data_IF_849596543386
#
_entry.id   IF_849596543386
#
_cell.length_a   1.000
_cell.length_b   1.000
_cell.length_c   1.000
_cell.angle_alpha   90.00
_cell.angle_beta   90.00
_cell.angle_gamma   90.00
#
_symmetry.space_group_name_H-M   'P 1'
#
loop_
_entity.id
_entity.type
_entity.pdbx_description
1 polymer ?
#
# COMPACT_ATOMS: atom_id res chain seq x y z
N UNK A 1 50.41 -27.63 14.35
CA UNK A 1 48.95 -27.39 13.94
C UNK A 1 48.60 -26.18 13.76
N UNK A 2 48.01 -25.69 12.51
CA UNK A 2 47.72 -24.10 11.95
C UNK A 2 46.26 -24.31 13.08
N UNK A 3 46.03 -22.83 13.62
CA UNK A 3 44.69 -22.73 14.76
C UNK A 3 44.03 -22.58 13.83
N UNK A 4 42.93 -23.48 13.89
CA UNK A 4 41.62 -22.96 13.32
C UNK A 4 40.90 -21.85 13.68
N UNK A 5 40.18 -21.16 12.66
CA UNK A 5 39.42 -19.88 13.10
C UNK A 5 38.25 -19.86 12.80
N UNK A 6 36.84 -19.75 14.04
CA UNK A 6 35.80 -19.56 14.78
C UNK A 6 35.07 -20.11 13.11
N UNK A 7 35.05 -19.29 11.56
CA UNK A 7 34.48 -19.54 10.44
C UNK A 7 34.87 -21.04 10.02
N UNK A 8 36.11 -21.97 10.13
CA UNK A 8 36.38 -23.07 9.61
C UNK A 8 36.10 -23.57 10.94
N UNK A 9 35.77 -23.91 11.56
CA UNK A 9 35.17 -24.54 13.13
C UNK A 9 33.63 -24.88 12.67
N UNK A 10 32.89 -23.03 12.52
CA UNK A 10 31.13 -23.92 11.89
C UNK A 10 30.93 -24.24 10.92
N UNK A 11 31.84 -24.20 9.87
CA UNK A 11 31.65 -24.95 8.34
C UNK A 11 31.87 -26.43 8.67
N UNK A 12 32.76 -26.61 9.42
CA UNK A 12 33.14 -28.43 9.73
C UNK A 12 32.05 -29.08 10.62
N UNK A 13 31.48 -28.60 11.43
CA UNK A 13 30.24 -28.51 12.32
C UNK A 13 29.14 -28.96 11.35
N UNK A 14 28.71 -27.93 10.51
CA UNK A 14 27.47 -28.26 9.63
C UNK A 14 27.78 -29.58 8.73
N UNK A 15 29.00 -29.24 8.33
CA UNK A 15 29.24 -30.79 7.43
C UNK A 15 29.25 -31.51 8.10
N UNK A 16 29.73 -32.20 9.10
CA UNK A 16 29.52 -33.22 9.83
C UNK A 16 28.23 -33.88 10.37
N UNK A 17 27.10 -32.87 10.79
CA UNK A 17 25.96 -32.98 11.02
C UNK A 17 25.02 -33.49 9.85
N UNK A 18 25.52 -33.00 8.93
CA UNK A 18 24.57 -33.15 7.16
C UNK A 18 25.05 -34.56 7.01
N UNK A 19 26.24 -34.88 7.11
CA UNK A 19 26.63 -35.81 6.37
C UNK A 19 25.59 -37.48 7.49
N UNK A 20 25.85 -37.08 8.72
CA UNK A 20 25.71 -37.85 9.74
C UNK A 20 24.04 -38.42 9.79
N UNK A 21 23.26 -37.49 9.08
CA UNK A 21 21.47 -37.26 9.21
C UNK A 21 20.78 -37.89 7.91
N UNK A 22 22.18 -38.16 6.73
CA UNK A 22 21.53 -38.59 5.61
C UNK A 22 20.79 -37.30 4.47
N UNK A 23 21.21 -36.09 5.51
CA UNK A 23 20.14 -34.86 4.53
C UNK A 23 21.26 -34.46 3.55
N UNK A 24 20.76 -34.86 2.22
CA UNK A 24 21.02 -33.98 1.29
C UNK A 24 20.77 -32.55 1.65
N UNK A 25 21.41 -31.41 1.51
CA UNK A 25 21.17 -30.05 1.66
C UNK A 25 19.96 -29.60 0.73
N UNK A 26 19.39 -29.33 1.40
CA UNK A 26 18.09 -28.84 0.83
C UNK A 26 18.35 -27.38 0.30
N UNK A 27 18.22 -27.37 -0.94
CA UNK A 27 18.26 -26.38 -1.72
C UNK A 27 17.11 -25.14 -1.20
N UNK A 28 17.17 -24.16 -0.90
CA UNK A 28 16.53 -23.40 -0.77
C UNK A 28 16.27 -23.34 -1.40
N UNK A 29 14.61 -23.73 -1.99
CA UNK A 29 13.46 -23.11 -3.04
C UNK A 29 13.02 -21.93 -2.49
N UNK A 30 13.79 -21.04 -3.21
CA UNK A 30 13.05 -19.63 -3.49
C UNK A 30 11.60 -20.22 -3.32
N UNK A 31 10.52 -19.63 -2.65
CA UNK A 31 9.51 -20.65 -3.03
C UNK A 31 8.75 -19.95 -4.55
N UNK A 32 7.62 -20.54 -4.93
CA UNK A 32 7.29 -20.44 -6.05
C UNK A 32 7.58 -18.80 -7.07
N UNK A 33 8.13 -19.02 -7.93
CA UNK A 33 8.18 -17.33 -8.68
C UNK A 33 6.62 -16.81 -8.38
N UNK A 34 7.11 -15.57 -8.34
CA UNK A 34 5.17 -15.13 -7.24
C UNK A 34 4.96 -14.55 -8.51
N UNK A 35 4.20 -15.53 -9.84
CA UNK A 35 3.83 -14.88 -11.09
C UNK A 35 2.46 -13.76 -10.65
N UNK A 36 2.88 -12.91 -11.14
CA UNK A 36 2.06 -11.33 -10.42
C UNK A 36 0.12 -11.75 -11.85
N UNK A 37 -0.84 -11.99 -11.41
CA UNK A 37 -1.46 -11.75 -11.88
C UNK A 37 -1.84 -10.77 -13.20
N UNK A 38 -2.32 -11.68 -13.97
CA UNK A 38 -2.28 -10.49 -15.53
C UNK A 38 -3.59 -9.53 -14.72
N UNK A 39 -4.21 -9.55 -14.66
CA UNK A 39 -6.00 -9.35 -13.95
C UNK A 39 -5.48 -8.07 -13.12
N UNK A 40 -4.31 -7.81 -12.30
CA UNK A 40 -4.31 -7.04 -11.49
C UNK A 40 -4.21 -5.30 -11.98
N UNK A 41 -5.58 -4.75 -11.09
CA UNK A 41 -6.16 -3.25 -11.91
C UNK A 41 -5.54 -2.21 -10.97
N UNK A 42 -4.93 -1.07 -10.91
CA UNK A 42 -4.36 0.02 -10.16
C UNK A 42 -5.38 1.44 -10.86
N UNK A 43 -4.63 2.40 -9.53
CA UNK A 43 -5.10 3.34 -9.72
C UNK A 43 -3.85 4.21 -9.71
N UNK A 44 -4.24 4.88 -11.49
CA UNK A 44 -3.03 5.97 -11.90
C UNK A 44 -3.65 7.67 -10.67
N UNK A 45 -2.48 7.97 -10.50
CA UNK A 45 -2.41 9.48 -9.81
C UNK A 45 -1.97 10.32 -10.58
N UNK A 46 -2.84 11.03 -12.22
CA UNK A 46 -1.61 12.65 -12.43
C UNK A 46 -1.80 13.37 -11.87
N UNK A 47 -0.69 14.16 -11.00
CA UNK A 47 0.02 14.79 -10.04
C UNK A 47 0.45 16.29 -11.16
N UNK A 48 -0.05 16.16 -12.11
CA UNK A 48 -0.02 17.60 -13.40
C UNK A 48 -1.26 18.11 -12.99
N UNK A 49 -2.18 17.31 -13.22
CA UNK A 49 -3.55 17.61 -13.20
C UNK A 49 -4.49 17.91 -11.81
N UNK A 50 -3.84 17.65 -10.84
CA UNK A 50 -4.48 17.55 -9.59
C UNK A 50 -4.48 18.56 -9.12
N UNK A 51 -5.92 18.88 -8.53
CA UNK A 51 -5.92 20.37 -7.72
C UNK A 51 -6.04 20.66 -6.25
N UNK A 52 -5.63 19.24 -5.83
CA UNK A 52 -5.91 19.38 -4.62
C UNK A 52 -6.90 19.65 -3.72
N UNK A 53 -8.15 19.15 -4.27
CA UNK A 53 -9.80 19.77 -3.98
C UNK A 53 -10.25 18.87 -2.29
N UNK A 54 -9.52 17.58 -2.63
CA UNK A 54 -9.38 16.55 -1.61
C UNK A 54 -10.89 15.87 -1.41
N UNK A 55 -11.67 15.73 -2.88
CA UNK A 55 -13.07 15.39 -3.04
C UNK A 55 -12.41 13.66 -3.17
N UNK A 56 -11.41 12.88 -3.53
CA UNK A 56 -11.13 11.43 -2.72
C UNK A 56 -10.91 11.37 -1.25
N UNK A 57 -10.77 12.21 -0.48
CA UNK A 57 -10.49 12.04 1.03
C UNK A 57 -11.66 12.33 1.60
N UNK A 58 -12.81 13.28 0.97
CA UNK A 58 -14.15 12.44 1.38
C UNK A 58 -14.60 11.57 0.95
N UNK A 59 -14.97 11.15 -0.44
CA UNK A 59 -15.72 10.04 -0.86
C UNK A 59 -15.19 8.60 -0.45
N UNK A 60 -13.85 8.62 -0.18
CA UNK A 60 -13.19 7.75 0.54
C UNK A 60 -13.76 7.23 2.13
N UNK A 61 -14.07 8.26 2.85
CA UNK A 61 -14.72 8.07 4.37
C UNK A 61 -15.82 7.78 3.99
N UNK A 62 -16.85 8.66 3.23
CA UNK A 62 -17.97 8.45 2.71
C UNK A 62 -18.47 7.01 2.87
N UNK A 63 -17.59 6.38 1.44
CA UNK A 63 -17.46 4.95 1.34
C UNK A 63 -17.09 3.74 2.45
N UNK A 64 -16.30 4.24 3.10
CA UNK A 64 -15.82 3.08 4.25
C UNK A 64 -16.45 3.75 5.86
N UNK A 65 -17.61 4.25 5.82
CA UNK A 65 -18.33 4.92 6.96
C UNK A 65 -17.61 5.52 8.08
N UNK A 66 -16.97 5.88 7.45
CA UNK A 66 -15.73 7.03 8.72
C UNK A 66 -16.37 8.06 9.02
N UNK A 67 -15.84 9.03 10.04
CA UNK A 67 -16.43 10.08 10.63
C UNK A 67 -15.83 11.31 9.46
N UNK A 68 -16.83 11.22 8.69
CA UNK A 68 -16.75 12.41 7.90
C UNK A 68 -17.30 13.94 7.93
N UNK A 69 -16.75 14.81 7.88
CA UNK A 69 -16.86 16.37 7.92
C UNK A 69 -17.59 16.64 6.78
N UNK A 70 -18.87 17.72 6.47
CA UNK A 70 -19.25 18.46 5.17
C UNK A 70 -18.36 18.31 4.29
N UNK A 71 -18.53 18.30 2.85
CA UNK A 71 -17.61 18.26 1.81
C UNK A 71 -17.14 19.67 1.50
N UNK A 72 -17.64 20.67 2.28
CA UNK A 72 -16.93 22.17 2.47
C UNK A 72 -16.15 22.09 3.63
N UNK A 73 -16.11 21.33 4.33
CA UNK A 73 -14.71 21.34 5.39
C UNK A 73 -13.72 21.08 4.57
N UNK A 74 -13.12 20.27 3.01
CA UNK A 74 -12.29 19.80 2.30
C UNK A 74 -11.96 21.23 1.61
N UNK A 75 -12.27 22.11 1.28
CA UNK A 75 -11.83 23.44 0.81
C UNK A 75 -10.99 24.24 1.55
N UNK A 76 -10.94 23.94 2.92
CA UNK A 76 -9.65 24.59 3.95
C UNK A 76 -8.50 23.61 3.53
N UNK A 77 -7.37 24.86 3.16
CA UNK A 77 -6.22 24.24 2.78
C UNK A 77 -5.27 24.13 3.92
N UNK A 78 -5.70 24.47 5.04
CA UNK A 78 -4.76 24.55 6.29
C UNK A 78 -4.25 22.84 6.53
N UNK A 79 -5.39 21.72 6.40
CA UNK A 79 -4.42 20.35 6.38
C UNK A 79 -2.95 20.23 5.43
N UNK A 80 -3.59 20.67 4.11
CA UNK A 80 -2.25 20.46 3.12
C UNK A 80 -1.24 21.10 4.08
N UNK A 81 -0.83 21.97 4.53
CA UNK A 81 0.18 22.81 4.84
C UNK A 81 1.00 22.04 5.93
N UNK A 82 1.13 20.84 6.11
CA UNK A 82 1.85 20.03 7.11
C UNK A 82 1.68 18.46 5.89
N UNK A 83 2.51 17.81 6.14
CA UNK A 83 2.28 16.45 5.44
C UNK A 83 2.21 15.63 6.33
N UNK A 84 0.73 14.80 6.11
CA UNK A 84 0.03 13.86 6.15
C UNK A 84 0.42 12.93 6.05
N UNK A 85 -0.26 11.77 6.99
CA UNK A 85 -0.36 10.30 6.42
C UNK A 85 -1.45 9.75 6.47
N UNK A 86 -1.95 8.50 5.59
CA UNK A 86 -3.60 7.56 5.75
C UNK A 86 -3.25 7.42 7.08
N UNK A 87 -4.21 7.49 8.03
CA UNK A 87 -4.59 6.87 9.43
C UNK A 87 -5.94 6.36 9.54
N UNK A 88 -6.02 5.87 10.87
CA UNK A 88 -7.38 4.84 11.00
C UNK A 88 -8.73 6.07 10.48
N UNK A 89 -8.81 7.08 10.80
CA UNK A 89 -9.46 8.16 10.54
C UNK A 89 -9.95 8.57 8.59
N UNK A 90 -8.74 8.55 8.22
CA UNK A 90 -8.38 8.71 6.91
C UNK A 90 -7.70 7.65 5.98
N UNK A 91 -8.23 7.12 5.22
CA UNK A 91 -7.81 5.88 4.76
C UNK A 91 -6.68 6.57 3.32
N UNK A 92 -6.70 7.83 2.65
CA UNK A 92 -6.10 8.39 1.77
C UNK A 92 -6.15 9.83 2.31
N UNK A 93 -4.84 10.52 1.88
CA UNK A 93 -5.34 12.04 1.75
C UNK A 93 -4.22 12.49 1.09
N UNK A 94 -4.83 13.70 0.81
CA UNK A 94 -3.80 14.67 -0.08
C UNK A 94 -2.86 15.59 0.13
N UNK A 95 -1.68 15.98 -0.04
CA UNK A 95 -0.61 16.73 0.37
C UNK A 95 -0.05 17.57 -0.54
N UNK A 96 0.59 18.70 -0.50
CA UNK A 96 0.91 19.87 -1.28
C UNK A 96 2.15 19.83 -0.80
N UNK A 97 3.11 20.15 -2.09
CA UNK A 97 4.63 20.37 -1.68
C UNK A 97 5.06 21.16 -2.68
N UNK A 98 6.01 22.37 -2.44
CA UNK A 98 6.28 23.27 -3.38
C UNK A 98 7.06 22.72 -4.50
N UNK A 99 6.58 23.13 -5.75
CA UNK A 99 7.51 22.98 -7.10
C UNK A 99 8.59 24.19 -7.46
N UNK A 100 9.84 23.16 -6.76
CA UNK A 100 11.88 23.96 -7.15
C UNK A 100 11.30 24.77 -8.09
N UNK A 101 10.47 24.52 -9.62
CA UNK A 101 10.77 24.82 -10.65
C UNK A 101 9.65 26.11 -10.87
N UNK A 102 8.14 26.16 -10.13
CA UNK A 102 7.80 26.92 -10.05
C UNK A 102 6.80 27.11 -8.97
N UNK A 103 7.36 28.26 -8.01
CA UNK A 103 6.92 27.82 -6.67
C UNK A 103 5.74 28.53 -6.88
N UNK A 104 4.77 29.21 -7.56
CA UNK A 104 3.55 29.29 -7.78
C UNK A 104 2.15 28.37 -8.35
N UNK A 105 3.43 27.07 -8.34
CA UNK A 105 2.07 26.21 -8.69
C UNK A 105 3.33 24.68 -7.84
N UNK A 106 2.32 24.47 -7.08
CA UNK A 106 2.92 23.65 -5.74
C UNK A 106 1.73 22.23 -6.44
N UNK A 107 2.73 21.21 -6.23
CA UNK A 107 2.37 19.53 -6.73
C UNK A 107 1.62 19.24 -5.50
N UNK A 108 0.39 18.91 -5.91
CA UNK A 108 -0.79 17.34 -4.91
C UNK A 108 -0.48 16.90 -5.08
N UNK A 109 -0.36 15.82 -4.25
CA UNK A 109 0.03 14.32 -4.51
C UNK A 109 -0.90 13.80 -3.55
N UNK A 110 -1.38 12.69 -3.87
CA UNK A 110 -2.51 11.56 -3.19
C UNK A 110 -1.68 11.17 -2.51
N UNK A 111 -1.67 10.52 -1.05
CA UNK A 111 -1.28 9.36 -0.62
C UNK A 111 -2.27 8.32 -0.67
N UNK A 112 -2.21 7.27 -0.82
CA UNK A 112 -2.74 5.73 -0.34
C UNK A 112 -1.86 4.24 -0.03
N UNK A 113 -2.59 3.28 0.22
CA UNK A 113 -1.96 2.10 -0.11
C UNK A 113 -1.69 1.77 -1.33
N UNK A 114 -0.39 1.56 -1.54
CA UNK A 114 0.52 1.08 -2.86
C UNK A 114 -0.41 -0.22 -3.55
N UNK A 115 -1.01 -0.99 -2.52
CA UNK A 115 -1.62 -2.08 -3.27
C UNK A 115 -0.15 -3.29 -3.75
N UNK A 116 0.78 -3.41 -3.22
CA UNK A 116 2.10 -3.76 -3.71
C UNK A 116 2.06 -4.85 -4.61
N UNK A 117 2.87 -5.17 -5.46
CA UNK A 117 3.20 -6.57 -6.16
C UNK A 117 3.30 -7.21 -5.25
N UNK A 118 4.59 -6.90 -4.84
CA UNK A 118 5.02 -8.04 -3.32
C UNK A 118 4.97 -7.38 -1.81
N UNK A 119 3.52 -7.58 -1.34
CA UNK A 119 3.30 -6.60 0.01
C UNK A 119 3.88 -7.24 1.04
N UNK A 120 5.06 -6.63 1.75
CA UNK A 120 5.50 -6.92 2.67
C UNK A 120 4.65 -7.29 3.93
N UNK A 121 3.58 -6.19 4.07
CA UNK A 121 2.57 -6.46 4.91
C UNK A 121 1.79 -7.37 4.99
N UNK A 122 2.04 -8.20 3.84
CA UNK A 122 1.22 -9.59 3.80
C UNK A 122 2.25 -10.76 4.00
N UNK A 123 3.40 -10.65 4.01
CA UNK A 123 4.14 -11.75 4.31
C UNK A 123 4.61 -11.62 6.13
N UNK A 124 4.40 -10.37 6.10
CA UNK A 124 4.78 -10.14 7.87
C UNK A 124 3.57 -10.83 8.74
N UNK A 125 2.02 -11.00 8.29
CA UNK A 125 0.84 -11.12 8.98
C UNK A 125 1.12 -12.87 9.28
N UNK A 126 1.76 -12.76 10.05
CA UNK A 126 1.42 -14.49 10.94
C UNK A 126 0.65 -15.13 11.12
N UNK A 127 -0.80 -14.65 10.60
CA UNK A 127 -2.01 -15.33 10.95
C UNK A 127 -3.36 -14.95 9.67
N UNK A 128 -2.28 -14.28 8.64
CA UNK A 128 -2.70 -14.43 7.15
C UNK A 128 -4.13 -13.78 6.96
N UNK A 129 -4.18 -12.61 8.12
CA UNK A 129 -5.24 -11.63 8.02
C UNK A 129 -5.21 -10.48 6.92
N UNK A 130 -4.44 -10.48 6.26
CA UNK A 130 -3.81 -10.01 5.15
C UNK A 130 -3.52 -10.66 3.75
N UNK A 131 -4.44 -10.03 2.56
CA UNK A 131 -4.29 -11.18 1.64
C UNK A 131 -3.65 -10.28 0.35
N UNK A 132 -3.60 -10.92 -1.00
CA UNK A 132 -3.41 -9.80 -1.93
C UNK A 132 -4.63 -11.10 -2.61
N UNK A 133 -5.19 -10.16 -3.69
CA UNK A 133 -6.34 -10.90 -4.05
C UNK A 133 -5.96 -10.87 -5.63
N UNK A 134 -6.38 -11.51 -6.52
CA UNK A 134 -6.07 -11.58 -8.07
C UNK A 134 -5.97 -10.11 -8.72
N UNK A 135 -7.29 -9.35 -8.33
CA UNK A 135 -6.83 -8.06 -8.92
C UNK A 135 -6.19 -7.26 -8.74
N UNK A 136 -5.14 -7.35 -7.61
CA UNK A 136 -4.11 -6.54 -7.68
C UNK A 136 -4.71 -6.28 -6.11
N UNK A 137 -5.54 -6.17 -5.44
CA UNK A 137 -6.18 -5.45 -3.89
C UNK A 137 -5.39 -6.25 -2.90
N UNK A 138 -4.77 -5.45 -1.92
CA UNK A 138 -4.51 -5.93 -0.66
C UNK A 138 -5.12 -5.65 0.38
N UNK A 139 -6.20 -6.58 0.44
CA UNK A 139 -7.48 -6.56 1.83
C UNK A 139 -6.57 -7.15 3.38
N UNK A 140 -7.41 -6.55 4.18
CA UNK A 140 -7.51 -7.52 5.47
C UNK A 140 -8.18 -7.71 5.99
N UNK A 141 -8.66 -9.20 6.63
CA UNK A 141 -10.04 -10.03 7.23
C UNK A 141 -9.48 -9.87 8.64
N UNK A 142 -10.93 -8.84 9.08
CA UNK A 142 -10.51 -8.64 10.62
C UNK A 142 -11.22 -9.44 11.35
N UNK A 143 -11.61 -10.25 11.24
CA UNK A 143 -11.59 -11.54 11.87
C UNK A 143 -10.70 -12.58 12.34
N UNK A 144 -9.59 -12.28 11.76
CA UNK A 144 -8.50 -13.40 11.75
C UNK A 144 -7.49 -12.67 12.50
N UNK A 145 -7.70 -10.95 12.27
CA UNK A 145 -6.76 -10.14 13.07
C UNK A 145 -6.53 -10.45 14.76
N UNK A 146 -5.30 -10.28 14.80
CA UNK A 146 -4.94 -10.56 15.96
C UNK A 146 -4.33 -9.08 17.08
N UNK A 147 -3.97 -7.50 15.93
CA UNK A 147 -3.38 -6.65 16.35
C UNK A 147 -2.34 -6.62 16.69
N UNK A 148 -1.50 -7.69 16.07
CA UNK A 148 0.62 -7.48 16.69
C UNK A 148 0.90 -6.21 15.66
N UNK A 149 0.42 -5.32 14.80
CA UNK A 149 0.87 -4.79 13.87
C UNK A 149 2.21 -4.49 13.10
N UNK A 150 2.28 -5.94 12.97
CA UNK A 150 3.68 -6.27 12.10
C UNK A 150 3.50 -5.77 10.78
N UNK A 151 2.06 -5.99 10.23
CA UNK A 151 1.70 -5.23 8.78
C UNK A 151 2.20 -3.72 8.81
N UNK A 152 1.85 -2.78 10.16
CA UNK A 152 2.57 -1.43 10.28
C UNK A 152 4.18 -1.16 10.03
N UNK A 153 4.97 -1.77 10.87
CA UNK A 153 6.75 -2.08 11.17
C UNK A 153 7.09 -2.20 9.52
N UNK A 154 6.26 -3.36 8.49
CA UNK A 154 6.96 -4.19 7.43
C UNK A 154 6.56 -3.08 6.30
N UNK A 155 5.45 -2.16 6.62
CA UNK A 155 5.24 -1.61 5.61
C UNK A 155 6.19 0.09 5.36
N UNK A 156 7.10 -0.41 4.17
CA UNK A 156 7.89 1.07 3.88
C UNK A 156 7.41 2.33 4.12
N UNK A 157 6.27 2.62 3.32
CA UNK A 157 4.75 3.48 3.13
C UNK A 157 4.62 3.95 4.66
N UNK A 158 4.22 3.25 5.77
CA UNK A 158 3.95 3.61 6.92
C UNK A 158 2.40 3.77 6.52
N UNK A 159 1.40 2.97 5.62
CA UNK A 159 0.40 3.11 5.72
C UNK A 159 -0.52 2.50 6.54
N UNK A 160 -1.02 1.47 7.26
CA UNK A 160 -1.34 0.51 7.72
C UNK A 160 -1.06 1.36 9.29
N UNK A 161 -2.72 1.65 9.42
CA UNK A 161 -2.99 2.14 10.91
C UNK A 161 -3.94 1.08 11.84
N UNK A 162 -3.24 1.84 12.76
CA UNK A 162 -4.11 0.77 13.88
C UNK A 162 -5.08 2.05 15.09
N UNK A 163 -6.41 1.87 14.93
CA UNK A 163 -7.33 2.07 16.04
C UNK A 163 -6.86 2.05 17.45
N UNK A 164 -5.91 3.07 18.35
CA UNK A 164 -5.59 3.06 19.33
C UNK A 164 -6.29 3.46 20.35
N UNK A 165 -7.43 4.30 20.24
CA UNK A 165 -8.49 4.84 20.58
C UNK A 165 -9.68 3.74 20.75
N UNK A 166 -9.67 2.69 20.55
CA UNK A 166 -10.87 2.25 21.23
C UNK A 166 -10.00 1.11 21.72
N UNK A 167 -10.34 0.76 22.57
CA UNK A 167 -10.15 -0.45 24.22
C UNK A 167 -10.80 -1.27 23.51
N UNK A 168 -11.44 -2.27 22.84
CA UNK A 168 -12.22 -3.81 22.23
C UNK A 168 -12.13 -3.65 20.79
N UNK A 169 -11.84 -4.61 20.22
CA UNK A 169 -11.61 -4.94 19.01
C UNK A 169 -10.82 -3.90 18.13
N UNK A 170 -9.76 -3.25 18.82
CA UNK A 170 -9.40 -2.03 17.40
C UNK A 170 -9.07 -3.08 16.46
N UNK A 171 -9.01 -2.30 15.20
CA UNK A 171 -8.47 -3.01 14.05
C UNK A 171 -7.19 -2.17 13.18
N UNK A 172 -6.88 -3.15 12.18
CA UNK A 172 -6.13 -1.87 11.36
C UNK A 172 -6.97 -1.54 10.23
N UNK A 173 -6.15 -0.06 9.93
CA UNK A 173 -7.05 0.41 9.13
C UNK A 173 -5.87 1.05 7.43
N UNK A 174 -6.28 1.17 6.24
CA UNK A 174 -5.89 1.06 5.52
C UNK A 174 -6.99 1.12 4.27
N UNK A 175 -6.13 2.04 2.78
CA UNK A 175 -7.03 1.26 2.33
C UNK A 175 -7.10 0.34 1.37
N UNK A 176 -8.51 -0.39 1.04
CA UNK A 176 -8.60 -1.85 0.69
C UNK A 176 -9.12 -1.83 -0.70
N UNK A 177 -8.82 -0.58 -1.45
CA UNK A 177 -8.59 -1.09 -2.81
C UNK A 177 -10.43 -0.98 -3.48
N UNK A 178 -11.06 -0.30 -2.17
CA UNK A 178 -12.64 -0.27 -1.91
C UNK A 178 -12.76 -1.77 -3.02
N UNK A 179 -12.99 -3.01 -2.34
CA UNK A 179 -12.68 -4.36 -2.82
C UNK A 179 -14.25 -4.61 -2.70
N UNK A 180 -14.94 -4.11 -1.99
CA UNK A 180 -16.63 -4.29 -2.03
C UNK A 180 -17.59 -3.83 -3.31
N UNK A 181 -17.34 -2.23 -3.28
CA UNK A 181 -17.04 -1.58 -4.66
C UNK A 181 -17.09 -1.90 -6.16
N UNK A 182 -15.99 -2.72 -5.87
CA UNK A 182 -15.37 -3.60 -7.37
C UNK A 182 -16.16 -4.94 -7.56
N UNK A 183 -16.52 -5.48 -6.76
CA UNK A 183 -17.04 -6.60 -6.42
C UNK A 183 -18.73 -6.45 -6.93
N UNK A 184 -19.20 -4.89 -6.90
CA UNK A 184 -20.54 -4.90 -7.66
C UNK A 184 -20.50 -3.71 -9.03
N UNK A 185 -19.39 -4.33 -9.78
CA UNK A 185 -18.43 -3.36 -10.59
C UNK A 185 -18.44 -1.88 -10.98
N UNK A 186 -18.69 -1.46 -9.36
CA UNK A 186 -18.21 0.07 -9.26
C UNK A 186 -16.53 0.56 -9.59
N UNK A 187 -16.67 1.92 -9.65
CA UNK A 187 -15.23 2.20 -9.51
C UNK A 187 -14.95 2.38 -8.00
N UNK A 188 -13.40 2.56 -7.63
CA UNK A 188 -13.43 3.00 -6.29
C UNK A 188 -13.67 4.82 -6.13
N UNK A 189 -14.61 4.71 -4.90
CA UNK A 189 -14.97 6.32 -4.51
C UNK A 189 -13.95 6.96 -4.97
N UNK A 190 -12.64 7.35 -4.45
CA UNK A 190 -12.22 8.42 -4.85
C UNK A 190 -12.02 8.58 -6.35
N UNK A 191 -12.03 7.17 -7.09
CA UNK A 191 -11.95 8.11 -8.68
C UNK A 191 -12.91 8.24 -9.05
N UNK A 192 -14.32 7.95 -8.52
CA UNK A 192 -15.40 8.09 -8.79
C UNK A 192 -15.75 9.91 -8.83
N UNK A 193 -15.37 10.40 -7.59
CA UNK A 193 -15.71 11.62 -6.96
C UNK A 193 -14.40 12.64 -7.72
N UNK A 194 -13.28 12.32 -8.10
CA UNK A 194 -12.34 13.18 -9.24
C UNK A 194 -13.20 14.44 -9.97
N UNK A 195 -13.14 15.22 -9.81
CA UNK A 195 -13.46 16.21 -10.59
C UNK A 195 -12.96 16.47 -11.89
N UNK A 196 -11.61 16.19 -11.80
CA UNK A 196 -10.21 16.92 -12.56
C UNK A 196 -10.09 15.21 -13.28
N UNK A 197 -10.80 14.38 -13.09
CA UNK A 197 -10.03 13.03 -13.47
C UNK A 197 -8.46 12.72 -13.56
N UNK A 198 -8.23 13.53 -12.44
CA UNK A 198 -6.44 13.50 -12.16
C UNK A 198 -6.42 12.02 -11.31
N UNK A 199 -7.11 10.89 -11.18
CA UNK A 199 -7.28 9.39 -10.82
C UNK A 199 -8.25 8.46 -12.01
N UNK A 200 -7.60 7.61 -12.74
CA UNK A 200 -7.95 6.78 -13.21
C UNK A 200 -7.65 4.79 -12.90
N UNK A 201 -8.55 4.47 -12.99
CA UNK A 201 -8.77 2.94 -12.61
C UNK A 201 -8.65 2.35 -13.69
N UNK A 202 -7.99 1.27 -13.76
CA UNK A 202 -7.55 -0.06 -14.57
C UNK A 202 -7.02 -0.82 -14.70
N UNK A 203 -6.50 -1.54 -15.62
CA UNK A 203 -5.57 -2.84 -15.78
C UNK A 203 -4.10 -2.38 -15.69
N UNK A 204 -3.29 -2.74 -14.70
CA UNK A 204 -2.24 -1.76 -13.96
C UNK A 204 -1.34 -1.80 -14.80
N UNK A 205 -1.22 -2.49 -16.36
CA UNK A 205 -0.31 -2.83 -17.50
C UNK A 205 -0.61 -1.84 -18.33
N UNK A 206 -1.68 -1.37 -18.78
CA UNK A 206 -2.21 -0.19 -19.35
C UNK A 206 -1.89 0.91 -18.94
N UNK A 207 -2.27 1.25 -17.36
CA UNK A 207 -1.65 2.64 -16.52
C UNK A 207 -0.22 2.66 -16.80
N UNK A 208 0.04 1.99 -16.53
CA UNK A 208 1.78 1.97 -16.65
C UNK A 208 2.14 2.40 -18.18
N UNK A 209 1.67 2.09 -19.09
CA UNK A 209 2.16 2.75 -20.71
C UNK A 209 1.37 3.74 -20.63
N UNK A 210 -0.07 4.31 -20.09
CA UNK A 210 -0.21 6.06 -20.35
C UNK A 210 0.54 6.61 -19.24
N UNK A 211 1.26 6.29 -18.41
CA UNK A 211 2.02 7.02 -17.33
C UNK A 211 2.73 7.12 -18.19
N UNK A 212 4.11 6.53 -18.52
CA UNK A 212 5.27 6.11 -19.59
C UNK A 212 4.91 7.07 -20.84
N UNK A 213 3.59 7.34 -21.14
CA UNK A 213 3.37 8.57 -22.88
C UNK A 213 3.48 9.59 -21.67
N UNK A 214 2.82 9.99 -20.78
CA UNK A 214 2.89 11.04 -20.78
C UNK A 214 3.81 11.75 -20.54
N UNK A 215 4.66 10.82 -19.29
CA UNK A 215 6.31 11.75 -18.91
C UNK A 215 6.58 11.76 -20.34
N UNK A 216 6.93 10.87 -21.48
CA UNK A 216 7.78 11.04 -22.66
C UNK A 216 7.26 12.72 -23.16
N UNK A 217 5.91 13.02 -23.13
CA UNK A 217 5.51 14.24 -23.85
C UNK A 217 5.49 15.11 -23.49
N UNK A 218 6.24 15.30 -21.65
CA UNK A 218 5.57 16.36 -20.90
C UNK A 218 7.36 15.84 -19.69
N UNK A 219 8.20 15.89 -20.18
CA UNK A 219 9.53 15.77 -19.17
C UNK A 219 9.59 16.92 -18.54
#
# INVERSE_FOLDING_TARGET
MKPTNRRSFLKASTAITAAAAGLTPATAHAGPENVLSPNRMGVLVDTTVCIGCRNCEFACKEAHDLATPPLEAYEDPKPMEQMRRPDETALTVVNKFENPSNPDLPTTVKVQCMHCDHPACVSACIVGAIAKHENGAVVWDTDKCIGCRYCMVACPFQIPAFEYDKAIGPKIMKCDFCASRQAEGKLPACVESCPVEALTFGPREELVRVAQDKIRRSP
#
